data_IF_818439855279
#
_entry.id   IF_818439855279
#
_cell.length_a   1.000
_cell.length_b   1.000
_cell.length_c   1.000
_cell.angle_alpha   90.00
_cell.angle_beta   90.00
_cell.angle_gamma   90.00
#
_symmetry.space_group_name_H-M   'P 1'
#
loop_
_entity.id
_entity.type
_entity.pdbx_description
1 polymer ?
#
# COMPACT_ATOMS: atom_id res chain seq x y z
N UNK A 1 -9.77 18.11 3.08
CA UNK A 1 -9.08 16.55 4.52
C UNK A 1 -7.82 15.73 3.69
N UNK A 2 -7.15 16.27 3.02
CA UNK A 2 -6.51 14.99 2.28
C UNK A 2 -5.58 14.32 2.90
N UNK A 3 -5.26 14.47 4.23
CA UNK A 3 -3.93 14.64 5.08
C UNK A 3 -4.07 13.14 5.81
N UNK A 4 -5.34 13.42 6.32
CA UNK A 4 -5.87 11.83 6.87
C UNK A 4 -6.09 10.97 6.75
N UNK A 5 -7.18 10.99 5.35
CA UNK A 5 -6.69 9.92 4.45
C UNK A 5 -5.37 9.12 3.99
N UNK A 6 -5.27 10.01 3.46
CA UNK A 6 -3.27 9.84 3.07
C UNK A 6 -2.68 8.76 4.47
N UNK A 7 -2.31 9.36 5.71
CA UNK A 7 -2.31 8.91 6.80
C UNK A 7 -2.78 7.29 7.32
N UNK A 8 -3.95 7.13 6.92
CA UNK A 8 -4.93 6.45 6.86
C UNK A 8 -4.31 4.79 6.13
N UNK A 9 -4.09 5.92 4.68
CA UNK A 9 -3.46 4.50 3.66
C UNK A 9 -2.69 4.02 3.66
N UNK A 10 -1.18 5.45 4.09
CA UNK A 10 -0.05 4.47 4.47
C UNK A 10 0.59 3.58 5.66
N UNK A 11 -0.60 4.16 6.80
CA UNK A 11 -1.00 3.19 7.85
C UNK A 11 -1.13 1.70 7.26
N UNK A 12 -2.36 1.41 6.98
CA UNK A 12 -2.32 0.71 6.66
C UNK A 12 -1.77 0.09 5.54
N UNK A 13 -0.79 0.44 4.52
CA UNK A 13 0.29 -0.52 3.80
C UNK A 13 1.12 -0.76 4.51
N UNK A 14 1.84 -0.23 5.72
CA UNK A 14 2.73 0.00 6.52
C UNK A 14 2.47 -1.22 7.28
N UNK A 15 1.52 -1.97 7.80
CA UNK A 15 0.78 -2.96 8.67
C UNK A 15 0.70 -4.40 7.58
N UNK A 16 0.10 -3.63 5.85
CA UNK A 16 0.30 -5.01 5.53
C UNK A 16 1.62 -5.58 4.83
N UNK A 17 2.42 -4.86 4.75
CA UNK A 17 3.85 -5.26 4.62
C UNK A 17 4.61 -5.88 5.97
N UNK A 18 4.57 -5.27 6.68
CA UNK A 18 4.72 -5.70 8.05
C UNK A 18 4.35 -7.15 8.32
N UNK A 19 2.85 -7.41 8.16
CA UNK A 19 2.34 -8.96 8.37
C UNK A 19 2.94 -9.77 7.13
N UNK A 20 3.15 -8.95 6.09
CA UNK A 20 3.14 -10.05 4.42
C UNK A 20 4.74 -10.42 5.07
N UNK A 21 5.21 -9.57 5.71
CA UNK A 21 7.30 -9.92 5.49
C UNK A 21 7.65 -10.75 6.39
N UNK A 22 6.69 -10.64 7.79
CA UNK A 22 7.31 -11.23 8.38
C UNK A 22 6.18 -13.21 8.34
N UNK A 23 5.18 -12.84 7.94
CA UNK A 23 4.67 -14.67 7.17
C UNK A 23 5.64 -14.92 6.40
N UNK A 24 6.41 -14.29 5.34
CA UNK A 24 7.66 -14.93 4.46
C UNK A 24 8.29 -15.66 5.37
N UNK A 25 8.61 -14.77 6.31
CA UNK A 25 9.93 -15.71 7.14
C UNK A 25 9.02 -16.40 7.87
N UNK A 26 8.15 -16.48 8.64
CA UNK A 26 7.12 -18.02 9.28
C UNK A 26 6.97 -18.75 8.18
N UNK A 27 6.78 -18.68 6.89
CA UNK A 27 7.07 -20.10 5.75
C UNK A 27 8.35 -20.81 5.94
N UNK A 28 9.33 -20.11 6.46
CA UNK A 28 10.79 -20.92 6.31
C UNK A 28 10.81 -22.47 6.94
N UNK A 29 11.53 -23.22 6.43
CA UNK A 29 11.41 -25.09 6.94
C UNK A 29 12.09 -24.88 8.37
N UNK A 30 11.65 -24.26 9.25
CA UNK A 30 12.32 -24.52 10.75
C UNK A 30 10.58 -24.36 11.28
N UNK A 31 10.61 -24.90 12.53
CA UNK A 31 9.62 -25.08 13.21
C UNK A 31 9.55 -23.86 14.46
N UNK A 32 8.59 -23.19 14.76
CA UNK A 32 8.13 -21.72 14.97
C UNK A 32 9.44 -21.33 16.32
N UNK A 33 9.88 -22.18 17.01
CA UNK A 33 10.07 -22.32 18.26
C UNK A 33 11.88 -22.05 17.97
N UNK A 34 12.49 -22.58 16.94
CA UNK A 34 13.35 -22.80 16.22
C UNK A 34 14.24 -21.54 15.95
N UNK A 35 13.35 -20.69 14.95
CA UNK A 35 13.58 -19.78 14.44
C UNK A 35 14.14 -18.29 15.01
N UNK A 36 14.80 -17.34 14.36
CA UNK A 36 15.54 -16.45 14.80
C UNK A 36 14.46 -15.08 14.63
N UNK A 37 14.03 -15.48 15.71
CA UNK A 37 13.25 -13.97 15.80
C UNK A 37 13.24 -12.58 15.60
N UNK A 38 14.75 -12.14 16.29
CA UNK A 38 15.45 -11.08 16.05
C UNK A 38 15.47 -11.13 14.52
N UNK A 39 15.79 -11.91 13.82
CA UNK A 39 16.00 -11.69 12.42
C UNK A 39 14.81 -11.45 11.15
N UNK A 40 14.07 -11.95 11.72
CA UNK A 40 12.78 -11.90 11.53
C UNK A 40 11.61 -10.61 11.54
N UNK A 41 11.74 -9.89 13.17
CA UNK A 41 11.06 -9.25 13.20
C UNK A 41 11.81 -7.82 12.52
N UNK A 42 13.47 -7.84 12.60
CA UNK A 42 14.33 -7.03 12.05
C UNK A 42 14.02 -6.70 10.57
N UNK A 43 13.68 -7.78 10.00
CA UNK A 43 13.69 -8.00 7.74
C UNK A 43 12.02 -7.14 8.37
N UNK A 44 10.66 -7.52 8.94
CA UNK A 44 9.55 -6.85 8.75
C UNK A 44 9.83 -5.96 9.39
N UNK A 45 10.43 -4.85 10.58
CA UNK A 45 10.76 -3.74 10.61
C UNK A 45 11.47 -2.66 9.55
N UNK A 46 12.53 -3.33 8.84
CA UNK A 46 12.88 -2.52 7.85
C UNK A 46 12.01 -2.46 6.49
N UNK A 47 11.16 -3.75 6.19
CA UNK A 47 10.48 -3.30 5.18
C UNK A 47 9.32 -2.71 5.22
N UNK A 48 8.85 -2.47 6.72
CA UNK A 48 7.45 -1.53 7.11
C UNK A 48 8.13 -0.06 7.11
N UNK A 49 9.27 0.41 7.94
CA UNK A 49 10.21 1.44 7.30
C UNK A 49 10.17 2.08 5.99
N UNK A 50 10.67 0.97 5.05
CA UNK A 50 11.12 1.10 3.66
C UNK A 50 9.69 1.78 3.32
N UNK A 51 8.78 1.29 3.20
CA UNK A 51 6.93 1.24 3.06
C UNK A 51 6.40 2.40 3.23
N UNK A 52 6.82 2.63 4.98
CA UNK A 52 6.46 4.49 5.23
C UNK A 52 7.34 5.45 4.38
N UNK A 53 8.88 4.82 4.12
CA UNK A 53 9.53 5.86 3.51
C UNK A 53 8.72 6.20 1.90
N UNK A 54 8.71 5.13 1.06
CA UNK A 54 8.34 5.02 -0.24
C UNK A 54 6.68 6.12 -0.11
N UNK A 55 6.27 5.68 0.79
CA UNK A 55 4.53 6.70 0.67
C UNK A 55 5.13 7.98 1.09
N UNK A 56 6.19 8.64 1.91
CA UNK A 56 6.59 9.83 2.04
C UNK A 56 7.35 10.42 0.59
N UNK A 57 7.80 10.02 0.27
CA UNK A 57 8.36 9.77 -1.08
C UNK A 57 7.61 10.13 -1.99
N UNK A 58 6.44 8.73 -2.29
CA UNK A 58 5.34 9.42 -3.11
C UNK A 58 4.63 10.94 -2.57
N UNK A 59 4.31 11.67 -1.74
CA UNK A 59 3.60 12.63 -1.41
C UNK A 59 5.11 13.75 -1.94
N UNK A 60 6.08 13.94 -2.02
CA UNK A 60 7.38 14.46 -2.25
C UNK A 60 7.15 14.83 -3.89
N UNK A 61 6.79 13.48 -4.28
CA UNK A 61 6.68 13.70 -6.41
C UNK A 61 4.82 13.85 -6.65
N UNK A 62 4.10 14.02 -5.81
CA UNK A 62 2.67 14.23 -6.21
C UNK A 62 2.53 16.06 -6.12
N UNK A 63 3.33 16.51 -7.31
CA UNK A 63 3.15 18.02 -8.13
C UNK A 63 2.16 17.67 -8.92
N UNK A 64 1.29 18.22 -9.09
CA UNK A 64 0.18 18.08 -9.48
C UNK A 64 0.14 18.09 -11.02
N UNK A 65 1.89 18.08 -11.94
CA UNK A 65 2.02 18.01 -13.33
C UNK A 65 2.22 16.74 -13.57
N UNK A 66 2.50 15.42 -12.99
CA UNK A 66 3.11 14.23 -13.18
C UNK A 66 2.08 13.44 -12.62
N UNK A 67 0.97 12.88 -13.40
CA UNK A 67 0.35 11.60 -14.01
C UNK A 67 -0.20 10.37 -13.08
N UNK A 68 0.11 10.69 -11.66
CA UNK A 68 -0.14 9.62 -10.56
C UNK A 68 -1.36 9.66 -10.19
N UNK A 69 -2.50 11.02 -10.09
CA UNK A 69 -3.73 10.95 -9.36
C UNK A 69 -5.08 10.86 -10.59
N UNK A 70 -4.70 9.15 -10.33
CA UNK A 70 -6.26 9.10 -11.72
C UNK A 70 -7.37 9.29 -10.70
N UNK A 71 -7.93 10.40 -10.46
CA UNK A 71 -9.11 10.43 -9.54
C UNK A 71 -10.37 9.59 -10.39
N UNK A 72 -11.11 8.45 -10.52
CA UNK A 72 -11.73 7.88 -11.08
C UNK A 72 -13.40 8.38 -10.77
N UNK A 73 -13.49 9.25 -11.34
CA UNK A 73 -14.95 9.84 -11.02
C UNK A 73 -14.82 10.70 -12.00
N UNK A 74 -16.69 9.75 -12.31
CA UNK A 74 -17.84 10.09 -13.04
C UNK A 74 -17.31 9.66 -14.87
N UNK A 75 -17.90 8.24 -14.95
CA UNK A 75 -18.73 8.02 -16.04
C UNK A 75 -20.07 8.10 -15.34
N UNK A 76 -20.48 9.70 -15.99
CA UNK A 76 -21.92 9.31 -16.30
C UNK A 76 -21.90 10.03 -17.62
N UNK A 77 -23.27 9.70 -18.03
CA UNK A 77 -23.23 10.16 -19.53
C UNK A 77 -22.98 9.15 -20.33
N UNK A 78 -23.40 8.18 -20.55
CA UNK A 78 -23.54 7.50 -21.44
C UNK A 78 -25.34 7.57 -22.32
N UNK A 79 -25.88 8.47 -22.64
CA UNK A 79 -27.04 8.95 -23.20
C UNK A 79 -26.14 8.62 -24.76
N UNK A 80 -26.77 6.99 -25.12
CA UNK A 80 -27.04 6.82 -26.84
C UNK A 80 -27.21 5.14 -26.90
N UNK A 81 -28.27 4.92 -26.89
CA UNK A 81 -29.11 4.03 -27.55
C UNK A 81 -30.80 4.35 -27.56
N UNK A 82 -30.99 5.15 -28.51
CA UNK A 82 -32.07 4.89 -29.51
C UNK A 82 -31.78 3.69 -30.46
N UNK A 83 -32.73 3.63 -31.45
CA UNK A 83 -34.12 3.99 -31.51
C UNK A 83 -34.92 2.71 -31.19
N UNK A 84 -36.15 2.62 -30.84
CA UNK A 84 -36.82 1.48 -31.70
C UNK A 84 -38.41 1.72 -31.17
N UNK A 85 -39.21 1.49 -32.74
CA UNK A 85 -40.10 2.21 -33.48
C UNK A 85 -41.62 1.85 -32.56
#
# INVERSE_FOLDING_TARGET
MRSKQFWLDTLERAIKTLAQTLLAWLVVDQAIWEMDWQQGLGLAATATVASILTSVASLKVSSPETASLVYVGRHRAGEAHGPME
#
